data_IF_215879385561
#
_entry.id   IF_215879385561
#
_cell.length_a   1.000
_cell.length_b   1.000
_cell.length_c   1.000
_cell.angle_alpha   90.00
_cell.angle_beta   90.00
_cell.angle_gamma   90.00
#
_symmetry.space_group_name_H-M   'P 1'
#
loop_
_entity.id
_entity.type
_entity.pdbx_description
1 polymer ?
#
# COMPACT_ATOMS: atom_id res chain seq x y z
N UNK A 1 14.21 5.30 -27.44
CA UNK A 1 12.92 5.50 -28.79
C UNK A 1 11.48 4.80 -28.04
N UNK A 2 11.53 4.16 -27.37
CA UNK A 2 10.11 3.37 -26.87
C UNK A 2 9.42 4.94 -25.70
N UNK A 3 10.73 4.82 -24.88
CA UNK A 3 10.16 5.40 -23.66
C UNK A 3 10.00 7.23 -24.26
N UNK A 4 10.81 7.72 -25.03
CA UNK A 4 10.93 9.50 -25.70
C UNK A 4 9.07 9.31 -26.35
N UNK A 5 8.96 8.63 -27.18
CA UNK A 5 7.61 8.43 -28.40
C UNK A 5 6.17 8.27 -26.96
N UNK A 6 5.88 8.21 -25.70
CA UNK A 6 5.39 7.85 -24.77
C UNK A 6 5.11 8.88 -23.54
N UNK A 7 6.61 9.66 -23.40
CA UNK A 7 6.44 10.90 -21.96
C UNK A 7 7.30 11.93 -22.34
N UNK A 8 7.86 12.11 -23.70
CA UNK A 8 8.65 13.24 -24.51
C UNK A 8 10.07 13.12 -23.47
N UNK A 9 11.16 13.57 -24.29
CA UNK A 9 12.38 13.76 -23.76
C UNK A 9 12.94 14.77 -23.01
N UNK A 10 11.91 16.19 -23.18
CA UNK A 10 12.21 16.86 -21.61
C UNK A 10 12.06 16.29 -19.87
N UNK A 11 10.44 15.41 -20.25
CA UNK A 11 10.03 15.00 -18.90
C UNK A 11 10.99 13.67 -18.69
N UNK A 12 12.16 12.86 -19.29
CA UNK A 12 13.04 11.81 -18.76
C UNK A 12 14.38 12.05 -18.41
N UNK A 13 14.53 13.79 -19.08
CA UNK A 13 16.03 14.66 -18.79
C UNK A 13 15.75 15.12 -17.14
N UNK A 14 14.05 15.74 -16.88
CA UNK A 14 13.76 15.50 -15.72
C UNK A 14 14.36 15.34 -14.62
N UNK A 15 13.40 14.01 -14.91
CA UNK A 15 13.84 12.29 -13.75
C UNK A 15 15.32 12.18 -13.95
N UNK A 16 16.21 12.35 -14.66
CA UNK A 16 17.46 12.08 -14.76
C UNK A 16 18.02 12.91 -13.73
N UNK A 17 17.88 14.24 -14.03
CA UNK A 17 18.19 15.19 -13.29
C UNK A 17 17.71 14.94 -11.77
N UNK A 18 16.73 14.60 -11.65
CA UNK A 18 16.24 14.35 -10.22
C UNK A 18 16.36 12.98 -9.25
N UNK A 19 17.66 12.11 -10.10
CA UNK A 19 18.20 10.71 -9.64
C UNK A 19 17.16 9.96 -10.06
N UNK A 20 16.17 9.71 -10.82
CA UNK A 20 14.88 9.40 -11.39
C UNK A 20 14.92 8.41 -12.05
N UNK A 21 15.39 7.29 -12.27
CA UNK A 21 15.79 5.97 -12.60
C UNK A 21 14.35 5.26 -13.70
N UNK A 22 13.89 5.91 -14.49
CA UNK A 22 12.86 5.73 -15.22
C UNK A 22 12.71 4.18 -16.08
N UNK A 23 12.14 2.71 -15.50
CA UNK A 23 12.81 1.42 -16.00
C UNK A 23 11.49 1.15 -16.78
N UNK A 24 11.07 0.38 -17.82
CA UNK A 24 10.38 0.04 -18.89
C UNK A 24 10.06 -1.01 -18.44
N UNK A 25 8.84 -1.61 -17.52
CA UNK A 25 8.41 -3.04 -17.47
C UNK A 25 7.84 -3.34 -18.52
N UNK A 26 8.01 -4.68 -19.12
CA UNK A 26 7.48 -5.15 -20.26
C UNK A 26 6.27 -5.62 -19.48
N UNK A 27 4.85 -5.95 -20.12
CA UNK A 27 3.61 -6.70 -19.39
C UNK A 27 4.00 -7.82 -19.18
N UNK A 28 4.60 -8.51 -19.68
CA UNK A 28 4.82 -10.03 -19.07
C UNK A 28 5.94 -10.09 -17.60
N UNK A 29 6.86 -9.14 -17.72
CA UNK A 29 7.48 -8.81 -16.25
C UNK A 29 7.10 -7.93 -15.10
N UNK A 30 5.05 -8.10 -14.99
CA UNK A 30 4.78 -7.37 -13.95
C UNK A 30 4.60 -7.99 -12.42
N UNK A 31 5.00 -9.38 -12.93
CA UNK A 31 5.44 -10.05 -11.90
C UNK A 31 6.10 -9.63 -10.85
N UNK A 32 7.80 -8.82 -11.30
CA UNK A 32 8.70 -8.57 -10.62
C UNK A 32 8.52 -7.19 -10.22
N UNK A 33 7.29 -6.54 -10.40
CA UNK A 33 6.53 -5.08 -9.70
C UNK A 33 5.85 -5.35 -8.73
N UNK A 34 5.71 -6.83 -7.94
CA UNK A 34 4.92 -6.48 -6.92
C UNK A 34 5.51 -6.66 -5.70
N UNK A 35 6.64 -6.06 -5.65
CA UNK A 35 7.31 -6.23 -4.29
C UNK A 35 6.31 -5.24 -3.24
N UNK A 36 5.95 -4.11 -4.22
CA UNK A 36 5.17 -2.95 -3.16
C UNK A 36 3.90 -3.62 -3.39
N UNK A 37 3.74 -4.10 -3.88
CA UNK A 37 1.95 -4.44 -4.08
C UNK A 37 1.89 -5.84 -3.02
N UNK A 38 2.70 -6.71 -2.57
CA UNK A 38 2.85 -7.63 -1.54
C UNK A 38 2.86 -7.38 -0.01
N UNK A 39 4.33 -6.25 -0.21
CA UNK A 39 5.01 -5.54 1.29
C UNK A 39 3.21 -4.82 1.47
N UNK A 40 3.51 -3.24 1.01
CA UNK A 40 2.67 -2.31 1.45
C UNK A 40 1.15 -2.67 1.08
N UNK A 41 1.39 -2.64 -0.28
CA UNK A 41 -0.64 -2.60 -0.49
C UNK A 41 -1.77 -3.23 -0.36
N UNK A 42 -0.50 -4.38 -0.23
CA UNK A 42 -1.55 -5.35 0.63
C UNK A 42 -2.34 -5.12 1.92
N UNK A 43 -1.26 -4.58 3.04
CA UNK A 43 -1.17 -4.35 4.05
C UNK A 43 -2.12 -2.88 4.27
N UNK A 44 -2.14 -2.09 3.44
CA UNK A 44 -3.15 -0.63 2.93
C UNK A 44 -4.36 -1.65 2.66
N UNK A 45 -4.40 -1.97 1.61
CA UNK A 45 -5.66 -2.86 1.66
C UNK A 45 -6.28 -3.00 2.45
N UNK A 46 -5.85 -4.07 3.31
CA UNK A 46 -6.17 -5.06 4.59
C UNK A 46 -6.61 -4.06 5.58
N UNK A 47 -5.85 -3.16 6.04
CA UNK A 47 -6.50 -2.27 7.16
C UNK A 47 -7.82 -0.90 6.68
N UNK A 48 -7.67 -0.90 5.31
CA UNK A 48 -8.99 0.05 4.96
C UNK A 48 -9.76 -0.81 4.43
N UNK A 49 -10.01 -1.91 4.58
CA UNK A 49 -11.22 -3.23 4.30
C UNK A 49 -11.69 -3.17 5.71
N UNK A 50 -10.56 -3.43 6.81
CA UNK A 50 -11.16 -4.22 8.04
C UNK A 50 -11.73 -2.90 8.68
N UNK A 51 -11.41 -1.51 8.64
CA UNK A 51 -11.58 0.01 9.14
C UNK A 51 -13.16 -0.47 8.87
N UNK A 52 -13.29 -0.35 7.94
CA UNK A 52 -14.61 -0.32 7.15
C UNK A 52 -15.58 -1.21 7.12
N UNK A 53 -15.36 -2.06 7.37
CA UNK A 53 -15.94 -3.53 7.96
C UNK A 53 -16.69 -3.98 9.65
N UNK A 54 -15.25 -3.49 10.27
CA UNK A 54 -15.74 -3.15 11.73
C UNK A 54 -16.81 -1.84 11.77
N UNK A 55 -16.74 -0.91 11.18
CA UNK A 55 -17.42 0.54 11.09
C UNK A 55 -19.07 -0.04 11.07
N UNK A 56 -18.91 -0.70 9.89
CA UNK A 56 -20.16 -1.09 9.39
C UNK A 56 -20.79 -2.09 10.30
N UNK A 57 -20.02 -3.26 10.50
CA UNK A 57 -20.54 -4.17 11.49
C UNK A 57 -21.57 -3.17 12.73
N UNK A 58 -20.83 -2.72 13.40
CA UNK A 58 -20.52 -1.83 14.65
C UNK A 58 -22.03 -0.82 14.17
N UNK A 59 -22.24 -0.43 12.71
CA UNK A 59 -23.37 0.21 12.88
C UNK A 59 -24.85 -0.75 12.34
N UNK A 60 -24.62 -1.28 12.50
CA UNK A 60 -25.91 -2.51 12.09
C UNK A 60 -26.08 -3.13 13.62
N UNK A 61 -25.28 -3.50 14.66
CA UNK A 61 -25.18 -4.21 15.84
C UNK A 61 -25.88 -2.74 16.83
N UNK A 62 -25.58 -1.70 16.79
CA UNK A 62 -26.00 -0.26 17.37
C UNK A 62 -27.84 -0.40 17.16
N UNK A 63 -27.76 -0.41 15.66
CA UNK A 63 -29.30 -0.57 15.23
C UNK A 63 -30.26 -1.51 16.39
N UNK A 64 -29.25 -2.88 15.93
CA UNK A 64 -29.75 -4.01 16.58
C UNK A 64 -29.98 -4.05 18.12
N UNK A 65 -29.46 -3.01 19.05
CA UNK A 65 -29.21 -2.51 20.36
C UNK A 65 -30.11 -1.88 21.47
N UNK A 66 -30.26 -0.96 20.13
CA UNK A 66 -31.98 0.21 20.49
C UNK A 66 -33.38 -0.61 19.84
N UNK A 67 -33.38 -1.60 20.16
CA UNK A 67 -34.84 -2.11 20.16
C UNK A 67 -35.86 -2.26 19.19
N UNK A 68 -35.66 -2.07 17.56
CA UNK A 68 -36.72 -1.75 16.49
C UNK A 68 -36.55 -3.51 16.40
N UNK A 69 -36.98 -4.39 16.90
CA UNK A 69 -37.34 -6.26 16.68
C UNK A 69 -38.39 -5.36 15.11
N UNK A 70 -37.54 -5.42 14.04
CA UNK A 70 -37.63 -6.23 12.28
C UNK A 70 -36.81 -5.50 11.06
N UNK A 71 -36.56 -4.24 11.53
CA UNK A 71 -36.37 -3.46 10.05
C UNK A 71 -34.98 -2.64 10.43
N UNK A 72 -33.75 -3.76 10.38
CA UNK A 72 -32.27 -3.13 9.97
C UNK A 72 -32.65 -1.80 8.84
N UNK A 73 -32.88 -0.58 8.92
CA UNK A 73 -32.22 -0.06 7.99
C UNK A 73 -30.95 0.21 7.05
N UNK A 74 -30.62 0.60 5.69
CA UNK A 74 -29.88 0.51 5.41
C UNK A 74 -28.86 1.82 5.74
N UNK A 75 -27.55 1.15 6.32
CA UNK A 75 -26.56 1.57 6.75
C UNK A 75 -26.44 3.36 4.99
N UNK A 76 -26.47 4.30 6.08
CA UNK A 76 -25.90 4.99 4.99
C UNK A 76 -24.55 5.70 4.69
N UNK A 77 -24.58 5.08 3.16
CA UNK A 77 -22.92 4.77 2.49
C UNK A 77 -22.67 6.63 2.05
N UNK A 78 -23.15 7.47 2.25
CA UNK A 78 -23.41 8.81 1.31
C UNK A 78 -21.55 8.91 1.34
N UNK A 79 -21.34 9.26 0.46
CA UNK A 79 -19.61 10.23 0.23
C UNK A 79 -19.73 10.79 1.09
N UNK A 80 -20.15 11.79 2.26
CA UNK A 80 -20.69 13.32 2.73
C UNK A 80 -19.50 12.49 4.03
N UNK A 81 -20.48 11.30 4.31
CA UNK A 81 -20.35 10.08 5.56
C UNK A 81 -18.74 9.78 5.81
N UNK A 82 -18.87 9.13 4.25
CA UNK A 82 -17.57 8.05 4.10
C UNK A 82 -16.37 8.59 4.13
N UNK A 83 -15.66 10.15 3.47
CA UNK A 83 -14.82 10.93 3.12
C UNK A 83 -14.14 11.10 4.52
N UNK A 84 -14.90 11.67 5.44
CA UNK A 84 -14.33 11.96 7.10
C UNK A 84 -13.63 10.84 7.58
N UNK A 85 -14.52 9.64 7.84
CA UNK A 85 -14.19 8.79 8.30
C UNK A 85 -12.85 7.74 7.65
N UNK A 86 -12.68 7.57 6.07
CA UNK A 86 -11.77 7.26 5.56
C UNK A 86 -10.33 7.75 5.53
N UNK A 87 -10.83 9.31 5.98
CA UNK A 87 -9.71 9.75 5.90
C UNK A 87 -8.76 9.72 7.74
N UNK A 88 -9.68 9.24 9.10
CA UNK A 88 -9.15 8.86 9.80
C UNK A 88 -8.66 7.68 9.71
N UNK A 89 -8.71 6.88 8.66
CA UNK A 89 -8.51 5.19 8.50
C UNK A 89 -7.21 5.13 7.81
N UNK A 90 -7.05 6.18 7.17
CA UNK A 90 -5.73 6.72 6.36
C UNK A 90 -4.92 7.05 7.09
N UNK A 91 -5.08 7.95 8.17
CA UNK A 91 -4.05 8.22 9.32
C UNK A 91 -3.80 7.20 10.24
N UNK A 92 -4.55 6.11 10.70
CA UNK A 92 -4.42 5.24 11.66
C UNK A 92 -3.70 4.10 10.44
N UNK A 93 -3.94 3.89 9.48
CA UNK A 93 -3.44 3.04 8.78
C UNK A 93 -1.48 3.25 8.12
N UNK A 94 -1.12 4.35 8.47
CA UNK A 94 -0.39 5.29 8.06
C UNK A 94 0.65 5.34 9.52
N UNK A 95 -0.26 5.77 10.24
CA UNK A 95 0.34 5.01 11.99
C UNK A 95 1.00 3.87 12.38
N UNK A 96 -0.49 2.92 11.83
CA UNK A 96 0.54 1.08 12.05
C UNK A 96 1.32 0.82 10.95
N UNK A 97 1.57 1.25 9.93
CA UNK A 97 2.38 0.86 8.76
C UNK A 97 3.65 1.18 9.83
N UNK A 98 3.74 2.80 9.77
CA UNK A 98 4.70 3.32 10.24
C UNK A 98 5.55 2.83 11.62
N UNK A 99 4.92 2.25 12.50
CA UNK A 99 5.46 1.46 13.71
C UNK A 99 5.63 0.28 13.62
N UNK A 100 5.33 -0.12 12.75
CA UNK A 100 5.58 -1.80 11.96
C UNK A 100 6.39 -2.18 10.82
N UNK A 101 7.63 -1.45 10.87
CA UNK A 101 8.43 -1.99 10.14
C UNK A 101 8.31 -3.29 9.51
N UNK A 102 7.96 -4.64 10.39
CA UNK A 102 7.95 -5.92 9.58
C UNK A 102 7.13 -5.90 8.82
N UNK A 103 6.03 -5.14 8.17
CA UNK A 103 5.38 -5.45 6.98
C UNK A 103 5.91 -5.25 6.00
N UNK A 104 6.74 -4.41 6.08
CA UNK A 104 7.56 -4.27 5.13
C UNK A 104 8.74 -4.93 4.07
N UNK A 105 9.46 -5.17 5.77
CA UNK A 105 10.52 -6.84 6.00
C UNK A 105 10.12 -7.54 5.18
N UNK A 106 8.65 -8.38 5.86
CA UNK A 106 7.82 -9.58 5.50
C UNK A 106 7.82 -9.40 3.87
N UNK A 107 7.12 -8.58 3.48
CA UNK A 107 7.08 -8.38 1.87
C UNK A 107 7.36 -9.11 0.93
N UNK A 108 9.17 -8.05 1.45
CA UNK A 108 10.56 -7.58 0.63
C UNK A 108 11.24 -9.35 0.45
N UNK A 109 10.83 -10.24 1.50
CA UNK A 109 11.13 -11.86 1.93
C UNK A 109 9.84 -12.03 1.08
N UNK A 110 8.97 -12.42 1.14
CA UNK A 110 7.97 -13.06 0.57
C UNK A 110 7.76 -12.68 -0.97
N UNK A 111 8.71 -11.66 -1.61
CA UNK A 111 8.79 -11.37 -2.57
C UNK A 111 10.67 -12.20 -3.42
N UNK A 112 11.13 -12.31 -2.80
CA UNK A 112 11.86 -12.98 -2.76
C UNK A 112 13.34 -11.90 -3.04
N UNK A 113 12.95 -10.52 -2.99
CA UNK A 113 13.82 -9.09 -3.60
C UNK A 113 15.11 -9.17 -1.84
N UNK A 114 14.59 -9.43 -1.08
CA UNK A 114 15.61 -9.51 0.01
C UNK A 114 16.46 -10.13 -0.15
N UNK A 115 16.39 -11.51 -0.36
CA UNK A 115 17.41 -12.65 -1.03
C UNK A 115 18.45 -11.77 -1.95
N UNK A 116 18.29 -11.24 -3.18
CA UNK A 116 18.69 -10.95 -4.56
C UNK A 116 19.42 -9.71 -3.94
N UNK A 117 18.50 -8.80 -2.60
CA UNK A 117 19.28 -7.83 -1.99
C UNK A 117 20.84 -7.95 -1.41
N UNK A 118 20.67 -9.40 -0.43
CA UNK A 118 21.84 -9.33 0.42
C UNK A 118 22.63 -9.90 -0.58
N UNK A 119 22.30 -10.22 -1.67
CA UNK A 119 23.74 -10.94 -2.72
C UNK A 119 24.34 -9.67 -3.42
N UNK A 120 23.14 -8.90 -3.47
CA UNK A 120 24.45 -7.50 -4.33
C UNK A 120 24.28 -6.30 -3.23
N UNK A 121 24.25 -6.75 -1.99
CA UNK A 121 24.81 -5.45 -0.61
C UNK A 121 26.30 -5.69 -0.53
N UNK A 122 26.96 -7.44 -0.79
CA UNK A 122 27.61 -7.60 -0.51
C UNK A 122 28.67 -6.87 -1.33
N UNK A 123 28.53 -5.88 -2.32
CA UNK A 123 29.06 -5.19 -2.93
C UNK A 123 28.50 -3.50 -2.66
N UNK A 124 29.28 -3.04 -1.72
CA UNK A 124 29.22 -1.26 -1.40
C UNK A 124 27.99 -0.18 -1.46
N UNK A 125 27.23 -0.65 -0.61
CA UNK A 125 25.54 0.27 -0.75
C UNK A 125 25.41 0.24 1.05
N UNK A 126 24.99 1.54 2.11
CA UNK A 126 25.03 1.69 3.45
C UNK A 126 24.00 0.81 3.71
N UNK A 127 22.69 0.36 3.05
CA UNK A 127 21.14 0.04 3.28
C UNK A 127 21.28 -1.72 3.46
N UNK A 128 22.70 -2.30 3.09
CA UNK A 128 22.51 -3.56 4.03
C UNK A 128 22.49 -3.85 5.52
N UNK A 129 22.85 -2.28 6.32
CA UNK A 129 22.08 -2.56 7.58
C UNK A 129 21.34 -2.89 8.43
N UNK A 130 20.09 -2.37 7.31
CA UNK A 130 18.43 -2.15 8.16
C UNK A 130 18.07 -3.37 8.02
N UNK A 131 18.59 -4.50 7.05
CA UNK A 131 17.86 -5.76 7.20
C UNK A 131 18.45 -7.11 7.67
N UNK A 132 19.99 -6.68 8.32
CA UNK A 132 20.63 -7.35 9.17
C UNK A 132 20.32 -7.05 11.04
N UNK A 133 19.58 -7.09 11.61
CA UNK A 133 19.04 -6.86 12.89
C UNK A 133 17.57 -7.24 12.55
#
# INVERSE_FOLDING_TARGET
MYLEHRWGKIFLEFLAENNIKVVCVLAVRTDYSHALDVSVQKAVKNHLRKSFEDWHSNQIVAQLKDGEDSDVSPVELTMSKLKPLSATWLVQMYQHISNSPDIIRNGFKETGIANTLKAHLKDEIPLARAFTK
#
